data_IF_803728675846
#
_entry.id   IF_803728675846
#
_cell.length_a   1.000
_cell.length_b   1.000
_cell.length_c   1.000
_cell.angle_alpha   90.00
_cell.angle_beta   90.00
_cell.angle_gamma   90.00
#
_symmetry.space_group_name_H-M   'P 1'
#
loop_
_entity.id
_entity.type
_entity.pdbx_description
1 polymer ?
#
# COMPACT_ATOMS: atom_id res chain seq x y z
N UNK A 1 32.65 -14.68 37.58
CA UNK A 1 32.77 -13.96 36.77
C UNK A 1 33.24 -13.72 35.09
N UNK A 2 33.62 -14.82 34.62
CA UNK A 2 33.39 -15.64 33.08
C UNK A 2 31.98 -15.59 32.60
N UNK A 3 31.19 -16.85 33.42
CA UNK A 3 29.84 -17.16 32.90
C UNK A 3 29.23 -15.42 32.71
N UNK A 4 29.24 -14.94 34.09
CA UNK A 4 28.52 -13.03 33.58
C UNK A 4 28.86 -12.47 31.97
N UNK A 5 30.08 -12.37 31.67
CA UNK A 5 30.71 -12.11 30.38
C UNK A 5 29.72 -12.92 29.50
N UNK A 6 30.31 -14.00 29.59
CA UNK A 6 29.68 -15.24 28.28
C UNK A 6 28.33 -14.63 27.92
N UNK A 7 27.03 -14.20 29.14
CA UNK A 7 25.64 -14.20 29.42
C UNK A 7 25.47 -12.97 28.47
N UNK A 8 26.86 -11.52 29.32
CA UNK A 8 26.87 -10.51 28.23
C UNK A 8 26.60 -9.98 27.02
N UNK A 9 27.98 -11.00 26.56
CA UNK A 9 27.97 -11.48 25.23
C UNK A 9 27.09 -11.94 24.63
N UNK A 10 26.47 -12.75 24.69
CA UNK A 10 25.50 -13.85 23.72
C UNK A 10 24.35 -13.20 23.97
N UNK A 11 23.76 -12.30 25.16
CA UNK A 11 22.46 -11.20 25.22
C UNK A 11 23.14 -10.35 24.00
N UNK A 12 24.38 -9.67 23.87
CA UNK A 12 24.31 -8.71 22.83
C UNK A 12 24.70 -8.73 22.02
N UNK A 13 25.09 -9.84 21.46
CA UNK A 13 25.26 -10.76 20.22
C UNK A 13 23.84 -11.17 19.55
N UNK A 14 22.78 -11.28 20.07
CA UNK A 14 21.23 -11.74 20.03
C UNK A 14 20.40 -10.65 19.94
N UNK A 15 20.95 -9.28 20.87
CA UNK A 15 20.57 -8.05 20.34
C UNK A 15 20.88 -7.58 19.23
N UNK A 16 21.93 -7.36 18.47
CA UNK A 16 22.33 -6.81 17.06
C UNK A 16 21.51 -7.87 16.27
N UNK A 17 21.31 -8.95 16.12
CA UNK A 17 20.79 -9.89 15.61
C UNK A 17 19.58 -9.41 15.17
N UNK A 18 18.68 -9.50 16.26
CA UNK A 18 17.08 -8.63 16.08
C UNK A 18 17.15 -7.58 15.47
N UNK A 19 17.92 -6.51 16.10
CA UNK A 19 17.66 -5.16 15.36
C UNK A 19 17.92 -5.27 13.89
N UNK A 20 19.00 -6.02 13.68
CA UNK A 20 19.49 -6.41 12.40
C UNK A 20 18.13 -6.58 11.43
N UNK A 21 17.77 -7.88 11.76
CA UNK A 21 16.23 -7.95 11.67
C UNK A 21 14.94 -7.91 11.37
N UNK A 22 15.07 -6.46 12.31
CA UNK A 22 13.96 -5.69 12.44
C UNK A 22 13.99 -4.67 11.39
N UNK A 23 15.07 -4.18 11.30
CA UNK A 23 15.18 -2.87 9.85
C UNK A 23 15.83 -3.65 8.87
N UNK A 24 16.11 -4.80 8.75
CA UNK A 24 15.60 -5.41 7.15
C UNK A 24 14.09 -5.03 7.41
N UNK A 25 13.52 -5.81 7.95
CA UNK A 25 12.08 -6.01 8.13
C UNK A 25 11.15 -5.02 7.54
N UNK A 26 11.50 -3.46 7.91
CA UNK A 26 10.77 -2.33 8.37
C UNK A 26 11.40 -1.51 7.17
N UNK A 27 12.38 -1.57 6.53
CA UNK A 27 12.75 -1.42 5.35
C UNK A 27 12.18 -2.18 3.74
N UNK A 28 12.00 -3.32 4.32
CA UNK A 28 11.47 -4.18 3.60
C UNK A 28 9.87 -3.72 3.12
N UNK A 29 8.87 -3.14 4.18
CA UNK A 29 7.97 -3.13 4.08
C UNK A 29 7.99 -0.88 3.82
N UNK A 30 9.26 -0.78 3.96
CA UNK A 30 8.57 0.50 3.48
C UNK A 30 9.23 0.72 1.72
N UNK A 31 9.83 -0.16 1.24
CA UNK A 31 10.03 -0.14 -0.06
C UNK A 31 8.92 -0.88 -0.76
N UNK A 32 8.12 -1.62 -0.24
CA UNK A 32 6.46 -2.36 -0.52
C UNK A 32 6.13 -1.25 -0.70
N UNK A 33 5.65 -0.06 0.49
CA UNK A 33 4.83 1.08 0.49
C UNK A 33 4.66 1.92 -0.65
N UNK A 34 6.38 1.96 -1.19
CA UNK A 34 6.56 2.68 -1.96
C UNK A 34 6.73 2.20 -3.41
N UNK A 35 6.61 1.23 -3.67
CA UNK A 35 6.19 0.28 -4.64
C UNK A 35 4.55 0.29 -5.26
N UNK A 36 3.88 0.06 -4.41
CA UNK A 36 2.41 0.00 -3.91
C UNK A 36 2.10 1.50 -4.87
N UNK A 37 2.77 2.36 -3.59
CA UNK A 37 2.23 3.72 -4.15
C UNK A 37 2.72 4.23 -5.60
N UNK A 38 3.78 4.09 -6.02
CA UNK A 38 3.79 4.58 -7.68
C UNK A 38 3.26 3.57 -8.80
N UNK A 39 2.74 2.01 -8.31
CA UNK A 39 1.76 1.61 -9.74
C UNK A 39 0.16 2.04 -9.02
N UNK A 40 -0.39 3.13 -7.68
CA UNK A 40 -1.38 3.55 -7.68
C UNK A 40 -1.51 4.66 -8.72
N UNK A 41 -0.40 5.43 -8.21
CA UNK A 41 -0.47 6.67 -8.60
C UNK A 41 -0.35 6.52 -10.46
N UNK A 42 -0.19 5.66 -11.05
CA UNK A 42 -0.12 5.29 -12.64
C UNK A 42 -1.13 5.00 -12.67
N UNK A 43 -2.20 4.12 -11.80
CA UNK A 43 -3.86 3.29 -12.39
C UNK A 43 -4.59 4.85 -11.59
N UNK A 44 -4.21 6.00 -10.82
CA UNK A 44 -5.07 6.81 -10.72
C UNK A 44 -4.69 7.83 -12.05
N UNK A 45 -3.52 7.89 -12.33
CA UNK A 45 -3.44 9.36 -13.08
C UNK A 45 -4.22 8.64 -14.40
N UNK A 46 -4.34 7.06 -14.86
CA UNK A 46 -4.86 6.32 -16.24
C UNK A 46 -6.59 6.56 -16.16
N UNK A 47 -6.73 6.27 -14.74
CA UNK A 47 -8.75 6.50 -13.94
C UNK A 47 -8.73 8.28 -14.72
N UNK A 48 -8.33 8.74 -14.15
CA UNK A 48 -8.08 10.41 -14.59
C UNK A 48 -8.30 10.88 -15.64
N UNK A 49 -7.29 10.37 -16.82
CA UNK A 49 -7.30 10.36 -17.76
C UNK A 49 -8.30 9.76 -18.73
N UNK A 50 -9.33 8.76 -18.05
CA UNK A 50 -10.21 8.28 -19.18
C UNK A 50 -11.17 9.40 -18.84
N UNK A 51 -11.74 9.45 -17.53
CA UNK A 51 -12.30 10.43 -17.03
C UNK A 51 -12.57 11.78 -17.94
N UNK A 52 -11.21 12.38 -17.90
CA UNK A 52 -11.42 13.40 -18.54
C UNK A 52 -11.58 13.50 -20.22
N UNK A 53 -10.91 12.71 -20.85
CA UNK A 53 -11.23 12.14 -22.33
C UNK A 53 -12.82 12.05 -22.72
N UNK A 54 -13.15 11.21 -21.51
CA UNK A 54 -15.18 10.77 -21.69
C UNK A 54 -15.70 12.26 -21.00
N UNK A 55 -15.55 13.01 -20.85
CA UNK A 55 -15.93 14.52 -20.77
C UNK A 55 -15.89 15.41 -21.39
N UNK A 56 -14.58 15.80 -22.18
CA UNK A 56 -14.04 16.30 -23.29
C UNK A 56 -14.81 15.67 -24.63
N UNK A 57 -15.62 14.61 -24.29
CA UNK A 57 -16.09 14.32 -25.33
C UNK A 57 -15.13 13.72 -26.80
N UNK A 58 -13.99 13.67 -26.37
CA UNK A 58 -12.65 13.71 -27.24
C UNK A 58 -12.53 12.20 -28.07
N UNK A 59 -12.19 11.84 -29.43
CA UNK A 59 -12.34 10.88 -29.93
C UNK A 59 -11.53 9.71 -29.36
N UNK A 60 -11.77 8.26 -29.60
CA UNK A 60 -11.08 7.22 -28.95
C UNK A 60 -9.58 7.22 -29.71
N UNK A 61 -8.79 7.06 -28.25
CA UNK A 61 -7.43 6.79 -29.05
C UNK A 61 -6.85 5.68 -28.34
N UNK A 62 -6.02 4.81 -29.21
CA UNK A 62 -5.65 3.51 -28.34
C UNK A 62 -4.55 3.78 -27.38
N UNK A 63 -4.07 4.70 -27.20
CA UNK A 63 -3.34 5.08 -26.05
C UNK A 63 -4.15 4.73 -24.23
N UNK A 64 -5.51 4.78 -25.07
CA UNK A 64 -6.03 4.73 -23.37
C UNK A 64 -6.56 3.04 -23.07
N UNK A 65 -6.23 2.52 -23.84
CA UNK A 65 -6.22 0.82 -23.86
C UNK A 65 -5.37 0.46 -22.54
N UNK A 66 -4.48 0.83 -22.24
CA UNK A 66 -4.15 0.56 -20.93
C UNK A 66 -4.24 1.05 -19.71
N UNK A 67 -5.04 2.11 -19.75
CA UNK A 67 -5.92 2.86 -18.66
C UNK A 67 -7.36 2.33 -18.29
N UNK A 68 -8.15 1.85 -19.61
CA UNK A 68 -9.40 0.65 -19.32
C UNK A 68 -8.73 -0.25 -18.95
N UNK A 69 -7.63 -1.01 -19.39
CA UNK A 69 -7.00 -2.34 -18.70
C UNK A 69 -6.92 -2.27 -17.20
N UNK A 70 -6.25 -1.04 -16.41
CA UNK A 70 -5.34 -0.45 -15.43
C UNK A 70 -6.24 0.02 -14.49
N UNK A 71 -7.32 1.06 -15.20
CA UNK A 71 -8.35 1.77 -14.23
C UNK A 71 -8.65 0.91 -12.37
N UNK A 72 -8.88 -0.26 -12.83
CA UNK A 72 -9.43 -1.19 -11.63
C UNK A 72 -8.49 -1.59 -10.23
N UNK A 73 -7.55 -1.75 -10.87
CA UNK A 73 -6.67 -2.10 -10.38
C UNK A 73 -6.01 -1.77 -9.21
N UNK A 74 -5.53 -2.37 -7.92
CA UNK A 74 -5.28 -1.56 -6.50
C UNK A 74 -4.03 -2.16 -6.41
N UNK A 75 -2.94 -2.05 -5.94
CA UNK A 75 -2.03 -2.31 -4.69
C UNK A 75 -2.21 -2.92 -3.33
N UNK A 76 -2.53 -3.93 -2.94
CA UNK A 76 -2.55 -4.28 -1.66
C UNK A 76 -0.86 -4.37 -0.70
N UNK A 77 -0.72 -3.62 0.22
CA UNK A 77 0.75 -4.26 1.31
C UNK A 77 0.36 -4.84 1.70
N UNK A 78 0.82 -5.83 2.18
CA UNK A 78 1.48 -6.98 3.47
C UNK A 78 2.37 -6.66 3.87
N UNK A 79 1.72 -6.42 5.45
CA UNK A 79 2.92 -6.38 6.36
C UNK A 79 2.71 -7.77 7.49
N UNK A 80 4.13 -8.13 7.32
CA UNK A 80 4.67 -9.01 8.34
C UNK A 80 5.03 -8.40 9.81
N UNK A 81 4.17 -8.85 10.68
CA UNK A 81 4.33 -8.65 12.14
C UNK A 81 5.21 -9.78 12.94
N UNK A 82 5.98 -10.68 12.31
CA UNK A 82 6.46 -11.12 12.92
C UNK A 82 7.63 -11.13 14.04
N UNK A 83 8.67 -10.04 13.41
CA UNK A 83 9.89 -9.06 14.22
C UNK A 83 9.09 -8.30 15.43
N UNK A 84 7.95 -7.87 15.07
CA UNK A 84 7.90 -7.14 16.09
C UNK A 84 6.84 -7.67 16.93
N UNK A 85 6.36 -9.14 16.60
CA UNK A 85 5.58 -10.00 18.07
C UNK A 85 7.12 -10.60 18.35
N UNK A 86 7.75 -10.98 17.88
CA UNK A 86 9.44 -11.56 18.49
C UNK A 86 9.62 -10.43 19.73
N UNK A 87 9.37 -8.83 19.06
CA UNK A 87 9.94 -8.35 20.05
C UNK A 87 9.48 -8.49 20.96
N UNK A 88 7.86 -7.98 21.07
CA UNK A 88 6.90 -8.02 22.42
C UNK A 88 7.11 -9.56 23.12
N UNK A 89 7.53 -10.93 22.59
CA UNK A 89 7.64 -11.81 23.32
C UNK A 89 8.73 -11.69 24.25
N UNK A 90 9.66 -10.69 23.53
CA UNK A 90 11.18 -11.19 24.60
C UNK A 90 11.14 -9.66 25.39
N UNK A 91 10.50 -9.15 25.52
CA UNK A 91 9.90 -8.09 26.48
C UNK A 91 10.34 -6.41 25.81
N UNK A 92 9.49 -5.45 25.33
CA UNK A 92 9.64 -4.19 25.21
C UNK A 92 10.28 -3.51 25.88
N UNK A 93 10.48 -4.17 27.65
CA UNK A 93 11.28 -2.80 28.27
C UNK A 93 13.26 -3.35 27.60
N UNK A 94 12.95 -4.35 27.09
CA UNK A 94 14.63 -4.49 26.44
C UNK A 94 14.63 -3.25 25.60
N UNK A 95 14.27 -2.11 25.39
CA UNK A 95 14.02 -1.04 24.23
C UNK A 95 14.26 0.51 25.58
N UNK A 96 15.62 0.89 26.06
CA UNK A 96 15.77 1.78 26.94
C UNK A 96 14.84 3.30 26.52
N UNK A 97 15.03 3.66 25.52
CA UNK A 97 13.95 4.66 24.50
C UNK A 97 12.84 4.33 24.68
N UNK A 98 12.18 5.18 25.48
CA UNK A 98 10.82 4.91 25.52
C UNK A 98 10.20 5.18 24.68
N UNK A 99 10.61 6.51 24.09
CA UNK A 99 10.00 7.27 22.91
C UNK A 99 9.96 6.24 21.81
N UNK A 100 11.03 6.49 20.79
CA UNK A 100 11.42 4.95 20.27
C UNK A 100 10.69 3.50 20.21
N UNK A 101 10.58 3.31 21.65
CA UNK A 101 9.49 2.06 21.32
C UNK A 101 7.50 2.74 20.91
N UNK A 102 7.50 3.56 21.35
CA UNK A 102 6.25 4.21 21.36
C UNK A 102 6.10 4.33 19.95
N UNK A 103 6.84 4.86 19.24
CA UNK A 103 6.70 5.07 17.83
C UNK A 103 6.20 3.49 16.83
N UNK A 104 7.81 2.63 17.17
CA UNK A 104 7.15 1.12 17.12
C UNK A 104 6.24 0.78 17.04
N UNK A 105 5.36 0.90 18.09
CA UNK A 105 4.38 0.10 18.95
C UNK A 105 3.56 1.24 17.93
N UNK A 106 3.40 2.66 17.88
CA UNK A 106 2.22 2.85 16.71
C UNK A 106 2.43 2.85 15.43
N UNK A 107 3.68 2.54 15.23
CA UNK A 107 3.63 1.93 13.51
C UNK A 107 2.81 1.10 13.01
N UNK A 108 3.17 -0.20 14.23
CA UNK A 108 3.02 -1.62 14.04
C UNK A 108 1.56 -1.79 14.17
N UNK A 109 0.79 -1.28 15.51
CA UNK A 109 -0.18 -1.62 15.73
C UNK A 109 -1.39 -0.60 15.35
N UNK A 110 -1.16 0.19 14.57
CA UNK A 110 -1.77 1.23 14.19
C UNK A 110 -2.05 1.79 12.74
N UNK A 111 -0.60 2.13 12.22
CA UNK A 111 -0.77 2.34 10.81
C UNK A 111 -0.30 1.52 9.85
N UNK A 112 -0.09 0.55 10.04
CA UNK A 112 0.00 -0.84 9.54
C UNK A 112 -1.31 -1.66 9.27
N UNK A 113 -2.30 -1.66 11.01
CA UNK A 113 -3.69 -2.04 10.45
C UNK A 113 -4.84 -1.54 9.81
N UNK A 114 -4.30 0.26 9.66
CA UNK A 114 -4.72 1.50 8.85
C UNK A 114 -5.11 0.88 7.30
N UNK A 115 -3.51 0.92 7.10
CA UNK A 115 -3.23 -0.04 5.41
C UNK A 115 -3.94 -0.86 4.91
N UNK A 116 -3.83 -1.87 5.97
CA UNK A 116 -4.83 -3.20 6.03
C UNK A 116 -5.96 -3.33 5.52
N UNK A 117 -6.58 -2.51 6.58
CA UNK A 117 -8.09 -2.07 7.10
C UNK A 117 -8.60 -1.57 5.12
N UNK A 118 -7.47 -0.50 5.20
CA UNK A 118 -7.93 0.06 3.98
C UNK A 118 -7.97 -0.71 3.07
N UNK A 119 -7.33 -1.96 2.73
CA UNK A 119 -6.47 -2.97 1.82
C UNK A 119 -8.20 -3.68 1.60
N UNK A 120 -8.50 -4.07 2.90
CA UNK A 120 -10.50 -4.78 2.57
C UNK A 120 -11.07 -3.78 2.19
N UNK A 121 -11.25 -2.78 3.09
CA UNK A 121 -12.18 -1.67 2.52
C UNK A 121 -12.37 -1.81 0.89
N UNK A 122 -11.31 -1.45 0.14
CA UNK A 122 -11.19 -1.56 -1.47
C UNK A 122 -12.18 -2.12 -1.72
N UNK A 123 -11.99 -3.69 -1.65
CA UNK A 123 -12.19 -4.95 -1.82
C UNK A 123 -13.87 -4.70 -1.32
N UNK A 124 -14.08 -4.62 -0.02
CA UNK A 124 -15.89 -4.50 -0.10
C UNK A 124 -16.82 -3.81 -0.62
N UNK A 125 -15.71 -2.38 -1.11
CA UNK A 125 -16.05 -1.83 -2.00
C UNK A 125 -16.57 -1.57 -3.49
N UNK A 126 -15.53 -2.30 -4.07
CA UNK A 126 -15.27 -3.30 -5.41
C UNK A 126 -16.43 -3.86 -5.24
N UNK A 127 -16.08 -5.54 -4.24
CA UNK A 127 -17.08 -6.86 -4.15
C UNK A 127 -18.17 -6.65 -3.65
N UNK A 128 -18.38 -5.96 -2.49
CA UNK A 128 -19.51 -5.91 -1.77
C UNK A 128 -20.65 -4.86 -1.80
N UNK A 129 -20.13 -3.97 -2.29
CA UNK A 129 -20.93 -2.98 -2.04
C UNK A 129 -21.62 -2.40 -3.55
N UNK A 130 -22.72 -1.22 -3.47
CA UNK A 130 -23.32 -1.30 -4.86
C UNK A 130 -22.58 -0.96 -6.10
N UNK A 131 -21.29 -0.90 -5.63
CA UNK A 131 -20.06 -0.22 -6.57
C UNK A 131 -19.66 -1.62 -7.82
N UNK A 132 -19.36 -3.06 -6.93
CA UNK A 132 -19.02 -4.02 -7.95
C UNK A 132 -20.08 -4.57 -8.87
N UNK A 133 -21.75 -4.49 -8.37
CA UNK A 133 -22.49 -5.07 -9.37
C UNK A 133 -22.66 -3.91 -10.74
N UNK A 134 -22.64 -2.39 -10.43
CA UNK A 134 -23.14 -2.14 -11.70
C UNK A 134 -21.63 -1.79 -12.15
N UNK A 135 -20.04 -1.99 -11.50
CA UNK A 135 -19.07 -2.14 -12.45
C UNK A 135 -18.96 -3.26 -13.24
N UNK A 136 -19.34 -4.37 -12.89
CA UNK A 136 -19.43 -5.84 -13.64
C UNK A 136 -20.43 -5.55 -14.77
N UNK A 137 -21.80 -4.85 -14.42
CA UNK A 137 -22.59 -4.85 -15.46
C UNK A 137 -22.54 -3.77 -16.68
N UNK A 138 -21.73 -2.37 -16.39
CA UNK A 138 -21.70 -1.26 -17.05
C UNK A 138 -20.14 -1.71 -18.31
N UNK A 139 -19.10 -2.67 -17.29
CA UNK A 139 -17.90 -2.87 -17.85
C UNK A 139 -17.46 -4.06 -18.44
N UNK A 140 -18.58 -5.13 -18.31
CA UNK A 140 -18.72 -6.18 -19.15
C UNK A 140 -19.38 -5.78 -20.38
N UNK A 141 -20.30 -4.68 -20.36
CA UNK A 141 -20.69 -4.08 -21.78
C UNK A 141 -20.48 -3.35 -22.94
N UNK A 142 -18.77 -3.00 -22.08
CA UNK A 142 -18.31 -2.42 -23.00
C UNK A 142 -16.53 -3.16 -22.96
N UNK A 143 -16.34 -4.06 -22.35
CA UNK A 143 -14.81 -4.70 -21.94
C UNK A 143 -15.73 -6.25 -21.80
N UNK A 144 -15.79 -6.89 -22.66
CA UNK A 144 -16.69 -8.10 -22.30
C UNK A 144 -15.29 -9.49 -22.16
N UNK A 145 -14.43 -9.45 -22.52
CA UNK A 145 -13.20 -10.00 -22.85
C UNK A 145 -11.72 -9.73 -21.44
N UNK A 146 -11.99 -8.64 -21.49
CA UNK A 146 -11.08 -8.00 -20.40
C UNK A 146 -11.66 -7.60 -19.06
N UNK A 147 -12.77 -7.93 -18.59
CA UNK A 147 -13.31 -7.82 -17.36
C UNK A 147 -12.19 -8.62 -16.09
N UNK A 148 -11.52 -9.40 -15.94
CA UNK A 148 -10.38 -9.78 -15.40
C UNK A 148 -9.42 -10.48 -16.41
N UNK A 149 -8.24 -9.74 -16.77
CA UNK A 149 -7.01 -10.17 -17.54
C UNK A 149 -6.17 -10.05 -16.53
N UNK A 150 -6.06 -11.59 -16.39
CA UNK A 150 -4.81 -12.31 -15.71
C UNK A 150 -3.21 -11.98 -16.36
N UNK A 151 -3.58 -11.69 -17.75
CA UNK A 151 -1.89 -11.37 -18.38
C UNK A 151 -2.00 -9.89 -19.21
N UNK A 152 -3.08 -9.55 -19.39
CA UNK A 152 -3.07 -8.34 -20.29
C UNK A 152 -3.52 -6.94 -20.04
N UNK A 153 -2.58 -6.01 -19.48
CA UNK A 153 -2.92 -4.85 -18.72
C UNK A 153 -3.38 -3.49 -20.19
N UNK A 154 -4.37 -4.60 -20.85
CA UNK A 154 -4.87 -3.63 -22.32
C UNK A 154 -6.56 -4.27 -22.63
N UNK A 155 -7.55 -2.98 -22.02
CA UNK A 155 -8.40 -3.26 -22.12
C UNK A 155 -9.36 -2.23 -23.79
N UNK A 156 -9.84 -2.58 -24.54
CA UNK A 156 -10.20 -1.97 -25.66
C UNK A 156 -11.97 -2.19 -25.83
N UNK A 157 -12.46 -0.88 -25.99
CA UNK A 157 -13.94 -0.51 -25.35
C UNK A 157 -14.73 -1.19 -27.06
N UNK A 158 -15.74 -1.98 -26.98
CA UNK A 158 -16.36 -2.44 -28.18
C UNK A 158 -16.83 -0.91 -28.82
N UNK A 159 -17.50 -0.26 -27.72
CA UNK A 159 -18.31 0.92 -28.54
C UNK A 159 -18.56 2.25 -27.35
N UNK A 160 -17.26 2.60 -27.77
CA UNK A 160 -16.95 4.04 -27.34
C UNK A 160 -17.60 4.76 -27.35
N UNK A 161 -18.42 5.05 -28.86
CA UNK A 161 -19.39 6.14 -28.89
C UNK A 161 -20.44 6.25 -27.91
N UNK A 162 -20.85 5.39 -27.45
CA UNK A 162 -22.35 4.91 -26.70
C UNK A 162 -21.27 4.89 -24.98
N UNK A 163 -19.78 4.80 -24.52
CA UNK A 163 -19.38 5.45 -23.25
C UNK A 163 -18.57 6.49 -23.18
N UNK A 164 -19.30 7.63 -24.47
CA UNK A 164 -19.12 8.91 -24.16
C UNK A 164 -20.48 9.47 -23.44
N UNK A 165 -21.80 8.59 -23.57
CA UNK A 165 -22.75 9.08 -22.58
C UNK A 165 -23.29 8.71 -21.80
N UNK A 166 -22.01 7.53 -21.29
CA UNK A 166 -22.67 6.73 -19.94
C UNK A 166 -21.94 7.33 -18.77
N UNK A 167 -22.91 8.39 -18.24
CA UNK A 167 -22.74 8.94 -17.07
C UNK A 167 -22.74 8.05 -15.87
N UNK A 168 -23.31 6.75 -15.59
CA UNK A 168 -22.90 5.70 -14.45
C UNK A 168 -21.60 5.25 -14.98
N UNK A 169 -20.72 4.77 -15.72
CA UNK A 169 -19.21 4.58 -15.93
C UNK A 169 -18.50 5.90 -15.54
N UNK A 170 -19.31 6.88 -15.84
CA UNK A 170 -18.24 8.57 -15.45
C UNK A 170 -18.44 8.33 -13.80
N UNK A 171 -19.45 8.30 -13.40
CA UNK A 171 -19.57 8.21 -12.24
C UNK A 171 -18.64 7.53 -11.07
N UNK A 172 -19.02 5.95 -11.56
CA UNK A 172 -17.89 4.77 -11.35
C UNK A 172 -15.94 5.29 -11.20
N UNK A 173 -16.07 5.78 -12.50
CA UNK A 173 -14.56 6.41 -12.26
C UNK A 173 -14.15 7.49 -11.65
N UNK A 174 -14.91 8.40 -11.13
CA UNK A 174 -14.94 9.45 -10.28
C UNK A 174 -14.50 8.92 -8.71
N UNK A 175 -15.34 8.04 -8.11
CA UNK A 175 -15.68 7.21 -7.26
C UNK A 175 -14.15 6.83 -6.80
N UNK A 176 -13.90 5.82 -8.09
CA UNK A 176 -12.65 4.87 -8.20
C UNK A 176 -11.10 5.91 -8.06
N UNK A 177 -11.32 7.14 -8.54
CA UNK A 177 -10.49 8.41 -8.25
C UNK A 177 -10.22 8.74 -6.59
N UNK A 178 -11.46 8.89 -6.58
CA UNK A 178 -11.65 9.19 -4.99
C UNK A 178 -10.80 8.12 -3.97
N UNK A 179 -11.46 7.10 -4.25
CA UNK A 179 -10.64 6.16 -3.46
C UNK A 179 -9.70 5.93 -3.36
N UNK A 180 -8.97 5.50 -4.86
CA UNK A 180 -7.44 5.55 -5.00
C UNK A 180 -6.71 6.91 -4.32
N UNK A 181 -7.06 7.94 -4.33
CA UNK A 181 -6.75 9.07 -3.51
C UNK A 181 -6.55 8.97 -2.36
N UNK A 182 -7.16 8.64 -2.00
CA UNK A 182 -7.36 8.10 0.00
C UNK A 182 -6.27 7.12 0.36
N UNK A 183 -6.29 5.82 -0.46
CA UNK A 183 -5.82 5.20 -0.50
C UNK A 183 -3.89 5.19 -0.76
N UNK A 184 -3.68 6.41 -1.54
CA UNK A 184 -2.31 6.96 -1.51
C UNK A 184 -2.33 7.36 -0.68
N UNK A 185 -2.74 8.83 -0.24
CA UNK A 185 -2.48 9.63 0.85
C UNK A 185 -2.19 8.52 2.57
N UNK A 186 -3.00 7.76 2.29
CA UNK A 186 -2.84 6.80 3.86
C UNK A 186 -1.36 5.92 3.37
N UNK A 187 -0.95 5.16 2.74
CA UNK A 187 0.22 4.58 2.56
C UNK A 187 1.14 5.64 2.33
N UNK A 188 1.49 6.62 1.80
CA UNK A 188 2.33 8.09 2.22
C UNK A 188 2.54 8.57 3.37
N UNK A 189 1.21 8.56 4.17
CA UNK A 189 1.42 9.06 5.36
C UNK A 189 2.14 8.11 5.96
N UNK A 190 1.93 6.51 5.92
CA UNK A 190 2.59 5.38 6.39
C UNK A 190 3.99 5.16 6.43
N UNK A 191 4.32 5.57 4.97
CA UNK A 191 5.77 5.71 4.50
C UNK A 191 6.43 7.11 5.17
N UNK A 192 6.16 7.74 5.58
CA UNK A 192 6.55 9.16 6.00
C UNK A 192 7.04 8.70 7.44
N UNK A 193 6.08 7.97 8.09
CA UNK A 193 6.21 7.65 9.65
C UNK A 193 7.36 6.50 9.77
N UNK A 194 7.29 5.25 9.05
CA UNK A 194 8.43 4.72 8.85
C UNK A 194 10.00 4.69 8.73
N UNK A 195 9.62 6.18 7.94
CA UNK A 195 10.73 6.92 7.41
C UNK A 195 11.75 7.15 9.04
N UNK A 196 10.64 8.52 9.44
CA UNK A 196 11.26 8.65 10.62
C UNK A 196 11.39 7.67 11.43
N UNK A 197 10.78 6.75 12.05
CA UNK A 197 11.10 5.61 12.71
C UNK A 197 12.54 5.14 12.49
N UNK A 198 12.55 4.81 11.01
CA UNK A 198 14.37 4.16 10.59
C UNK A 198 15.45 5.52 11.17
N UNK A 199 14.84 6.51 10.80
CA UNK A 199 16.07 7.86 11.27
C UNK A 199 16.15 8.11 13.19
N UNK A 200 15.53 7.42 13.81
CA UNK A 200 15.33 7.52 15.10
C UNK A 200 16.21 5.98 15.28
N UNK A 201 16.21 4.71 15.24
CA UNK A 201 16.91 3.84 15.39
C UNK A 201 18.15 3.63 15.09
N UNK A 202 18.37 4.45 14.18
CA UNK A 202 20.01 4.84 13.54
C UNK A 202 20.64 5.59 14.10
N UNK A 203 19.64 6.72 14.98
CA UNK A 203 20.70 7.23 16.00
C UNK A 203 20.69 6.88 17.19
N UNK A 204 19.61 6.08 17.83
CA UNK A 204 19.85 5.41 19.06
C UNK A 204 20.80 4.14 18.76
N UNK A 205 21.15 3.93 17.63
CA UNK A 205 22.29 2.51 17.19
C UNK A 205 23.57 3.03 17.50
N UNK A 206 23.27 4.62 16.85
CA UNK A 206 24.95 5.29 16.69
C UNK A 206 25.38 5.97 17.92
N UNK A 207 24.39 6.58 19.06
CA UNK A 207 24.21 6.78 20.55
C UNK A 207 25.19 4.85 21.39
N UNK A 208 24.32 4.26 21.01
CA UNK A 208 24.87 3.33 21.77
C UNK A 208 26.55 2.54 21.40
N UNK A 209 26.63 2.69 20.43
CA UNK A 209 27.79 2.43 19.72
C UNK A 209 29.38 3.23 20.15
N UNK A 210 28.48 4.45 20.50
CA UNK A 210 29.71 5.48 20.90
C UNK A 210 30.02 5.69 22.49
N UNK A 211 28.82 4.78 22.84
CA UNK A 211 29.35 4.27 24.63
C UNK A 211 30.52 3.36 24.54
#
# INVERSE_FOLDING_TARGET
>A
MILRRITEHVKAQNWTAIWIQFVLLVSGVFLGIQVANWKDERWLACSRRILDHLDAREPYSEDLDICFGTCFWSSKVQFSTTAYEQLKNRGLDLISNKALLTEISRIHEYMFELVATENEQWDWQLLGSSVYPRHVERFRKYFPDSWMPLEDEYAKPVDYHALLGDTTVKNILAEIISLKGFSIATKKATALEIDALLSGIDREVSELRGR
#
